data_IF_165582157296
#
_entry.id   IF_165582157296
#
_cell.length_a   1.000
_cell.length_b   1.000
_cell.length_c   1.000
_cell.angle_alpha   90.00
_cell.angle_beta   90.00
_cell.angle_gamma   90.00
#
_symmetry.space_group_name_H-M   'P 1'
#
loop_
_entity.id
_entity.type
_entity.pdbx_description
1 polymer ?
#
# COMPACT_ATOMS: atom_id res chain seq x y z
N UNK A 1 18.06 24.11 17.40
CA UNK A 1 16.75 23.95 18.19
C UNK A 1 15.90 23.07 17.75
N UNK A 2 15.05 22.23 18.86
CA UNK A 2 14.55 21.48 18.54
C UNK A 2 13.91 21.38 17.19
N UNK A 3 13.54 19.70 17.13
CA UNK A 3 12.90 19.90 15.40
C UNK A 3 11.28 19.82 15.83
N UNK A 4 10.24 20.47 15.39
CA UNK A 4 9.13 20.96 15.40
C UNK A 4 8.17 20.24 14.45
N UNK A 5 7.34 19.26 14.88
CA UNK A 5 6.27 18.47 14.74
C UNK A 5 5.13 19.08 13.67
N UNK A 6 4.23 18.60 12.61
CA UNK A 6 3.49 18.83 12.68
C UNK A 6 2.14 17.71 12.79
N UNK A 7 1.17 18.19 13.62
CA UNK A 7 0.13 17.88 14.23
C UNK A 7 -1.41 18.21 13.90
N UNK A 8 -1.77 16.95 13.25
CA UNK A 8 -3.26 17.22 12.61
C UNK A 8 -4.01 16.50 13.83
N UNK A 9 -4.70 17.49 14.22
CA UNK A 9 -6.08 16.62 15.04
C UNK A 9 -7.36 17.50 14.28
N UNK A 10 -8.56 16.18 14.52
CA UNK A 10 -9.46 16.04 13.58
C UNK A 10 -10.45 15.85 15.39
N UNK A 11 -11.21 17.41 15.57
CA UNK A 11 -12.22 17.86 16.41
C UNK A 11 -13.83 18.02 15.48
N UNK A 12 -14.76 18.17 16.59
CA UNK A 12 -15.88 18.36 15.91
C UNK A 12 -16.50 19.46 15.29
N UNK A 13 -15.62 20.79 15.98
CA UNK A 13 -15.49 21.88 15.50
C UNK A 13 -14.96 21.53 13.46
N UNK A 14 -14.44 20.85 13.14
CA UNK A 14 -13.20 21.08 11.78
C UNK A 14 -11.88 20.20 12.42
N UNK A 15 -11.27 20.30 11.20
CA UNK A 15 -9.81 20.24 11.72
C UNK A 15 -8.99 21.04 12.07
N UNK A 16 -8.16 20.52 12.75
CA UNK A 16 -6.45 21.83 13.46
C UNK A 16 -5.59 20.83 13.09
N UNK A 17 -4.10 22.07 12.33
CA UNK A 17 -3.46 21.80 12.41
C UNK A 17 -1.68 22.47 13.31
N UNK A 18 -1.48 21.97 14.15
CA UNK A 18 -0.35 22.58 14.45
C UNK A 18 1.07 22.22 14.49
N UNK A 19 2.39 23.33 14.74
CA UNK A 19 3.56 23.27 14.88
C UNK A 19 4.09 22.91 16.30
N UNK A 20 4.24 21.80 16.66
CA UNK A 20 4.68 21.82 18.09
C UNK A 20 6.19 21.17 18.11
N UNK A 21 6.99 21.64 19.30
CA UNK A 21 7.65 20.63 19.46
C UNK A 21 7.14 19.02 19.88
N UNK A 22 8.27 18.30 19.77
CA UNK A 22 7.49 16.64 19.95
C UNK A 22 7.07 16.85 21.33
N UNK A 23 7.84 16.68 22.94
CA UNK A 23 7.33 17.15 23.80
C UNK A 23 5.59 17.58 24.14
N UNK A 24 5.83 18.79 23.29
CA UNK A 24 4.45 19.50 23.45
C UNK A 24 3.27 18.88 22.70
N UNK A 25 3.92 18.11 21.65
CA UNK A 25 2.77 17.58 21.11
C UNK A 25 2.21 16.07 21.60
N UNK A 26 3.03 15.50 22.09
CA UNK A 26 2.80 14.30 23.14
C UNK A 26 2.07 14.65 24.06
N UNK A 27 2.12 16.07 25.05
CA UNK A 27 1.23 15.98 26.14
C UNK A 27 -0.06 16.27 25.59
N UNK A 28 0.36 17.58 24.56
CA UNK A 28 -1.40 17.63 24.08
C UNK A 28 -2.55 16.26 23.40
N UNK A 29 -1.87 15.59 22.76
CA UNK A 29 -2.46 14.23 22.57
C UNK A 29 -2.47 13.43 23.59
N UNK A 30 -1.99 13.40 24.52
CA UNK A 30 -2.24 12.92 26.18
C UNK A 30 -3.58 13.64 26.51
N UNK A 31 -3.40 15.07 26.55
CA UNK A 31 -4.78 15.82 26.87
C UNK A 31 -5.96 15.80 26.30
N UNK A 32 -5.69 15.48 25.13
CA UNK A 32 -6.86 15.65 23.96
C UNK A 32 -7.51 14.38 23.82
N UNK A 33 -6.76 13.30 23.77
CA UNK A 33 -7.00 11.51 23.36
C UNK A 33 -7.91 11.63 24.87
N UNK A 34 -7.58 11.64 26.10
CA UNK A 34 -7.83 11.38 27.25
C UNK A 34 -9.35 11.71 27.62
N UNK A 35 -9.63 13.22 26.93
CA UNK A 35 -10.86 14.08 27.31
C UNK A 35 -12.24 13.62 26.28
N UNK A 36 -11.72 12.69 25.17
CA UNK A 36 -13.14 12.48 24.41
C UNK A 36 -13.54 13.57 23.34
N UNK A 37 -12.09 14.49 22.76
CA UNK A 37 -12.59 15.64 22.12
C UNK A 37 -12.58 15.26 20.89
N UNK A 38 -11.31 14.38 20.76
CA UNK A 38 -10.70 13.80 19.11
C UNK A 38 -11.17 12.83 18.83
N UNK A 39 -11.28 12.61 17.88
CA UNK A 39 -11.71 11.06 16.97
C UNK A 39 -10.48 10.55 16.59
N UNK A 40 -9.67 11.22 15.69
CA UNK A 40 -8.02 10.79 15.33
C UNK A 40 -6.88 11.99 15.86
N UNK A 41 -5.80 11.58 16.13
CA UNK A 41 -4.70 12.34 15.90
C UNK A 41 -3.55 12.35 15.33
N UNK A 42 -3.19 12.76 14.41
CA UNK A 42 -1.98 12.41 13.59
C UNK A 42 -0.51 13.07 13.98
N UNK A 43 0.13 12.41 14.28
CA UNK A 43 1.60 13.20 14.63
C UNK A 43 2.38 12.26 13.42
N UNK A 44 2.94 13.68 12.24
CA UNK A 44 3.94 13.22 11.57
C UNK A 44 5.27 13.94 11.94
N UNK A 45 6.19 13.45 12.10
CA UNK A 45 7.46 13.83 12.25
C UNK A 45 8.06 13.60 10.95
N UNK A 46 8.70 14.93 10.31
CA UNK A 46 8.99 15.04 9.03
C UNK A 46 10.56 14.22 8.95
N UNK A 47 10.71 14.24 10.10
CA UNK A 47 12.13 13.00 10.10
C UNK A 47 11.86 11.56 10.02
N UNK A 48 11.22 11.09 10.30
CA UNK A 48 10.17 9.90 10.46
C UNK A 48 10.31 8.87 9.21
N UNK A 49 11.00 7.91 8.88
CA UNK A 49 10.79 7.49 7.37
C UNK A 49 8.86 6.70 7.08
N UNK A 50 8.41 7.14 6.10
CA UNK A 50 7.57 6.35 5.71
C UNK A 50 7.46 5.01 5.75
N UNK A 51 6.50 4.55 6.25
CA UNK A 51 6.44 2.98 6.68
C UNK A 51 6.38 2.46 5.34
N UNK A 52 6.70 1.38 5.30
CA UNK A 52 6.58 0.85 4.24
C UNK A 52 5.87 -0.45 4.15
N UNK A 53 4.61 -0.77 3.78
CA UNK A 53 3.19 -1.63 3.87
C UNK A 53 3.57 -3.04 4.25
N UNK A 54 3.00 -3.68 4.68
CA UNK A 54 3.85 -5.05 5.02
C UNK A 54 3.28 -6.08 3.75
N UNK A 55 3.51 -7.41 3.81
CA UNK A 55 3.16 -8.61 2.69
C UNK A 55 1.69 -8.80 2.57
N UNK A 56 1.47 -8.96 3.81
CA UNK A 56 -0.41 -8.75 4.20
C UNK A 56 -0.96 -7.91 3.34
N UNK A 57 -0.61 -6.83 3.46
CA UNK A 57 -1.67 -5.41 3.39
C UNK A 57 -1.39 -5.54 1.75
N UNK A 58 0.14 -5.52 1.31
CA UNK A 58 0.09 -5.14 -0.57
C UNK A 58 -0.65 -6.70 -0.81
N UNK A 59 -0.41 -7.71 -0.03
CA UNK A 59 -1.04 -8.56 -1.24
C UNK A 59 -2.79 -8.52 -1.34
N UNK A 60 -3.43 -8.03 0.24
CA UNK A 60 -4.82 -7.63 -0.10
C UNK A 60 -5.48 -6.70 -0.59
N UNK A 61 -4.65 -5.74 -0.88
CA UNK A 61 -4.59 -4.78 -1.89
C UNK A 61 -5.13 -5.07 -3.41
N UNK A 62 -3.34 -6.08 -3.45
CA UNK A 62 -3.73 -6.36 -5.13
C UNK A 62 -4.54 -7.61 -5.07
N UNK A 63 -5.17 -8.42 -4.82
CA UNK A 63 -6.68 -9.51 -4.72
C UNK A 63 -7.40 -8.16 -4.78
N UNK A 64 -7.60 -7.44 -3.87
CA UNK A 64 -8.86 -6.14 -4.36
C UNK A 64 -9.05 -5.80 -5.62
N UNK A 65 -7.68 -5.62 -6.54
CA UNK A 65 -8.13 -5.01 -7.64
C UNK A 65 -8.75 -5.91 -8.84
N UNK A 66 -9.54 -5.47 -9.96
CA UNK A 66 -9.70 -5.95 -10.92
C UNK A 66 -9.10 -7.03 -11.96
N UNK A 67 -9.20 -8.44 -11.80
CA UNK A 67 -8.52 -9.16 -12.32
C UNK A 67 -6.81 -8.84 -11.85
N UNK A 68 -6.66 -8.70 -10.56
CA UNK A 68 -5.31 -8.57 -9.32
C UNK A 68 -4.23 -7.56 -10.94
N UNK A 69 -5.06 -6.56 -11.59
CA UNK A 69 -4.08 -5.64 -12.31
C UNK A 69 -3.47 -4.53 -11.45
N UNK A 70 -2.32 -4.39 -11.49
CA UNK A 70 -1.29 -2.64 -10.67
C UNK A 70 -0.50 -2.82 -11.41
N UNK A 71 0.02 -1.43 -11.69
CA UNK A 71 1.37 -0.94 -11.62
C UNK A 71 2.33 -0.54 -10.18
N UNK A 72 3.61 -0.65 -9.94
CA UNK A 72 4.30 -0.07 -9.18
C UNK A 72 4.11 1.15 -8.85
N UNK A 73 3.92 1.89 -9.53
CA UNK A 73 3.58 3.37 -9.80
C UNK A 73 2.26 3.49 -8.77
N UNK A 74 0.90 2.78 -8.92
CA UNK A 74 -0.57 2.84 -8.71
C UNK A 74 -0.44 2.03 -7.10
N UNK A 75 0.62 1.00 -6.67
CA UNK A 75 0.79 0.61 -5.19
C UNK A 75 1.04 1.90 -5.05
N UNK A 76 2.35 2.23 -5.53
CA UNK A 76 2.79 3.45 -4.68
C UNK A 76 1.95 4.53 -4.15
N UNK A 77 1.76 5.21 -4.82
CA UNK A 77 0.28 6.66 -4.72
C UNK A 77 -0.61 6.03 -4.28
N UNK A 78 -0.92 4.83 -3.90
CA UNK A 78 -1.83 4.65 -3.23
C UNK A 78 -1.77 4.89 -1.74
N UNK A 79 -0.57 4.00 -1.10
CA UNK A 79 -0.17 4.49 0.26
C UNK A 79 0.81 5.67 0.53
N UNK A 80 0.96 6.50 -0.71
CA UNK A 80 1.88 7.79 -0.34
C UNK A 80 0.87 9.07 -0.37
N UNK A 81 -0.28 8.71 -1.22
CA UNK A 81 -0.92 9.97 -2.16
C UNK A 81 -1.79 10.93 -0.44
N UNK A 82 -0.91 10.47 0.32
CA UNK A 82 -1.51 11.67 1.32
C UNK A 82 -0.36 12.67 2.23
N UNK A 83 0.96 12.41 1.53
CA UNK A 83 2.50 13.09 1.85
C UNK A 83 2.45 14.22 1.32
N UNK A 84 2.13 14.88 1.27
CA UNK A 84 2.28 16.62 0.27
C UNK A 84 4.05 16.55 -0.26
N UNK A 85 4.40 16.12 0.77
CA UNK A 85 6.02 16.87 1.01
C UNK A 85 7.00 15.61 1.53
N UNK A 86 7.01 14.41 -0.08
CA UNK A 86 8.06 13.52 0.20
C UNK A 86 9.25 13.93 -0.86
N UNK A 87 10.48 13.48 0.03
CA UNK A 87 11.77 13.76 -0.81
C UNK A 87 12.08 12.69 -2.12
N UNK A 88 12.60 13.17 -2.66
CA UNK A 88 12.52 12.29 -4.04
C UNK A 88 13.74 10.78 -3.24
N UNK A 89 14.24 10.90 -3.10
CA UNK A 89 15.12 9.96 -1.89
C UNK A 89 14.24 9.19 -1.86
N UNK A 90 13.80 9.53 -0.60
CA UNK A 90 12.62 8.65 -0.16
C UNK A 90 11.79 8.35 -0.71
N UNK A 91 11.43 8.56 -1.69
CA UNK A 91 10.18 8.49 -2.80
C UNK A 91 10.62 7.12 -3.59
N UNK A 92 12.19 7.17 -3.82
CA UNK A 92 12.85 6.03 -4.62
C UNK A 92 12.78 5.28 -3.99
N UNK A 93 13.30 5.60 -2.71
CA UNK A 93 14.16 3.96 -0.93
C UNK A 93 12.64 3.28 -1.26
N UNK A 94 11.10 4.24 -0.96
CA UNK A 94 9.85 3.22 -0.86
C UNK A 94 9.47 2.68 -2.21
N UNK A 95 9.85 3.55 -3.12
CA UNK A 95 9.48 2.62 -4.41
C UNK A 95 9.97 1.47 -5.19
N UNK A 96 11.69 1.35 -4.50
CA UNK A 96 12.42 0.10 -4.90
C UNK A 96 12.08 -1.05 -3.81
N UNK A 97 11.82 -0.71 -2.23
CA UNK A 97 11.05 -1.95 -1.29
C UNK A 97 9.89 -2.24 -2.09
N UNK A 98 8.72 -1.42 -2.35
CA UNK A 98 7.35 -2.07 -2.83
C UNK A 98 7.88 -2.94 -4.01
N UNK A 99 8.74 -2.48 -4.90
CA UNK A 99 9.19 -3.34 -6.34
C UNK A 99 9.40 -4.79 -5.63
N UNK A 100 10.75 -4.80 -4.23
CA UNK A 100 11.10 -5.86 -4.03
C UNK A 100 9.79 -7.13 -3.44
N UNK A 101 8.83 -6.19 -2.56
CA UNK A 101 8.32 -6.71 -2.15
C UNK A 101 6.97 -7.34 -2.96
N UNK A 102 6.52 -6.68 -3.58
CA UNK A 102 5.73 -7.02 -4.76
C UNK A 102 6.26 -8.36 -6.02
N UNK A 103 7.25 -8.35 -5.62
CA UNK A 103 7.71 -9.69 -6.75
C UNK A 103 7.97 -11.08 -5.64
N UNK A 104 7.97 -10.95 -4.55
CA UNK A 104 7.76 -11.96 -3.42
C UNK A 104 6.55 -11.92 -3.79
N UNK A 105 5.11 -11.78 -3.98
CA UNK A 105 3.63 -11.66 -3.43
C UNK A 105 3.53 -12.13 -4.53
N UNK A 106 3.63 -11.39 -5.99
CA UNK A 106 4.01 -12.22 -7.30
C UNK A 106 3.73 -13.42 -7.20
N UNK A 107 4.81 -13.77 -7.35
CA UNK A 107 5.50 -15.70 -7.13
C UNK A 107 4.76 -16.37 -6.18
N UNK A 108 4.35 -15.83 -5.23
CA UNK A 108 3.59 -16.32 -3.93
C UNK A 108 2.27 -16.64 -4.27
N UNK A 109 1.60 -15.65 -5.07
CA UNK A 109 0.04 -15.89 -5.88
C UNK A 109 0.18 -16.52 -6.81
N UNK A 110 1.19 -16.25 -7.54
CA UNK A 110 1.25 -17.77 -8.53
C UNK A 110 1.01 -19.15 -8.28
N UNK A 111 1.76 -18.98 -7.49
CA UNK A 111 1.96 -20.77 -6.64
C UNK A 111 1.04 -20.93 -5.90
N UNK A 112 0.25 -19.97 -4.97
CA UNK A 112 -1.20 -20.39 -4.34
C UNK A 112 -1.96 -20.84 -5.00
N UNK A 113 -2.26 -19.91 -6.35
CA UNK A 113 -3.69 -19.68 -7.01
C UNK A 113 -3.47 -20.45 -8.48
N UNK A 114 -1.96 -21.05 -8.82
CA UNK A 114 -1.72 -21.38 -9.91
C UNK A 114 -2.23 -20.70 -11.29
N UNK A 115 -1.57 -19.92 -11.18
CA UNK A 115 -1.54 -19.06 -12.76
C UNK A 115 -0.14 -18.12 -12.78
N UNK A 116 -0.15 -17.09 -13.85
CA UNK A 116 0.71 -16.62 -14.28
C UNK A 116 0.70 -15.47 -14.35
N UNK A 117 1.51 -14.35 -14.52
CA UNK A 117 1.71 -12.81 -14.14
C UNK A 117 1.81 -12.42 -15.67
N UNK A 118 0.50 -12.45 -16.83
CA UNK A 118 1.02 -11.50 -17.36
C UNK A 118 1.81 -10.14 -17.59
N UNK A 119 2.51 -9.57 -18.35
CA UNK A 119 3.35 -8.22 -17.98
C UNK A 119 3.38 -7.09 -19.48
N UNK A 120 2.84 -6.44 -19.50
CA UNK A 120 2.52 -5.08 -20.43
C UNK A 120 3.30 -4.13 -20.15
N UNK A 121 4.69 -3.79 -20.81
CA UNK A 121 5.18 -2.53 -20.81
C UNK A 121 5.17 -2.13 -21.87
N UNK A 122 4.21 -0.57 -21.09
CA UNK A 122 4.18 0.39 -22.12
C UNK A 122 4.81 2.07 -21.23
N UNK A 123 6.21 2.02 -22.18
CA UNK A 123 7.45 3.32 -21.86
C UNK A 123 7.95 2.81 -21.06
N UNK A 124 8.30 3.34 -19.49
CA UNK A 124 8.72 3.36 -18.41
C UNK A 124 7.80 2.26 -17.63
N UNK A 125 6.69 2.20 -18.10
CA UNK A 125 5.29 1.47 -16.91
C UNK A 125 5.20 0.13 -17.23
N UNK A 126 5.54 -0.63 -16.07
CA UNK A 126 4.99 -2.15 -16.18
C UNK A 126 3.46 -2.13 -15.74
N UNK A 127 2.54 -2.78 -16.26
CA UNK A 127 1.53 -3.18 -15.78
C UNK A 127 1.08 -5.23 -15.83
N UNK A 128 0.91 -5.27 -14.19
CA UNK A 128 0.77 -6.39 -14.17
C UNK A 128 -0.55 -7.32 -14.38
N UNK A 129 -0.87 -8.37 -14.67
CA UNK A 129 -1.92 -8.75 -14.87
C UNK A 129 -1.90 -10.66 -14.49
N UNK A 130 -2.44 -11.22 -13.68
CA UNK A 130 -2.96 -11.94 -13.27
C UNK A 130 -3.87 -12.69 -14.03
N UNK A 131 -3.16 -13.71 -15.03
CA UNK A 131 -3.97 -14.92 -15.39
C UNK A 131 -4.07 -16.66 -14.90
N UNK A 132 -5.33 -16.85 -14.32
CA UNK A 132 -5.25 -18.08 -13.87
C UNK A 132 -5.06 -19.17 -14.75
N UNK A 133 -4.30 -19.97 -14.54
CA UNK A 133 -4.36 -21.22 -15.42
C UNK A 133 -5.77 -22.24 -15.23
N UNK A 134 -6.49 -21.79 -16.24
CA UNK A 134 -7.87 -22.70 -16.61
C UNK A 134 -7.17 -23.80 -16.98
N UNK A 135 -6.59 -24.98 -16.27
CA UNK A 135 -6.50 -26.24 -16.84
C UNK A 135 -7.46 -27.12 -15.69
N UNK A 136 -8.95 -26.93 -16.81
CA UNK A 136 -9.80 -28.13 -16.16
C UNK A 136 -9.50 -29.45 -17.14
N UNK A 137 -8.92 -29.88 -16.42
CA UNK A 137 -7.80 -31.16 -16.16
C UNK A 137 -9.76 -32.20 -16.32
N UNK A 138 -10.45 -31.79 -17.18
CA UNK A 138 -12.09 -32.84 -16.85
C UNK A 138 -12.96 -32.52 -18.17
N UNK A 139 -12.90 -32.65 -19.46
CA UNK A 139 -13.41 -32.96 -20.66
C UNK A 139 -12.53 -33.56 -21.83
N UNK A 140 -11.69 -34.59 -21.22
CA UNK A 140 -10.91 -35.49 -22.52
C UNK A 140 -11.20 -36.68 -22.25
N UNK A 141 -12.44 -37.44 -22.06
CA UNK A 141 -12.84 -39.20 -22.12
C UNK A 141 -13.82 -39.56 -22.49
N UNK A 142 -15.18 -38.50 -23.36
CA UNK A 142 -16.16 -39.34 -23.64
C UNK A 142 -16.50 -39.84 -25.43
N UNK A 143 -15.33 -40.01 -25.61
CA UNK A 143 -15.00 -39.92 -27.61
C UNK A 143 -14.82 -40.82 -27.78
N UNK A 144 -14.17 -42.31 -27.50
CA UNK A 144 -14.14 -43.51 -27.95
C UNK A 144 -14.63 -44.53 -27.22
N UNK A 145 -16.09 -44.82 -28.05
CA UNK A 145 -16.75 -45.74 -27.43
C UNK A 145 -17.71 -46.45 -28.72
N UNK A 146 -17.31 -45.56 -29.97
CA UNK A 146 -18.32 -46.00 -30.62
C UNK A 146 -16.82 -46.70 -32.49
N UNK A 147 -15.88 -47.98 -32.19
CA UNK A 147 -15.19 -48.46 -33.41
C UNK A 147 -15.78 -49.97 -32.87
#
# INVERSE_FOLDING_TARGET
>A
MPPLIKMTMDFPSGQQTYMLSEEKAFEILRIVLMNEQCKTAIVQNPNEPLDIPDAEELTDYIKSLPSYTFTVEDVTTHYVANSDEIDKDEMTRWTNAVRSKLSRIRDKIADEESGNWDVKKNGLVRTYTFVKDNTDKNTESEMDKWI
#
